data_IF_383686399737
#
_entry.id   IF_383686399737
#
_cell.length_a   1.000
_cell.length_b   1.000
_cell.length_c   1.000
_cell.angle_alpha   90.00
_cell.angle_beta   90.00
_cell.angle_gamma   90.00
#
_symmetry.space_group_name_H-M   'P 1'
#
loop_
_entity.id
_entity.type
_entity.pdbx_description
1 polymer ?
#
# COMPACT_ATOMS: atom_id res chain seq x y z
N UNK A 1 -12.38 -9.32 9.67
CA UNK A 1 -11.41 -10.04 8.69
C UNK A 1 -11.76 -9.47 7.20
N UNK A 2 -11.25 -9.36 6.30
CA UNK A 2 -12.04 -9.34 5.03
C UNK A 2 -12.12 -10.21 3.73
N UNK A 3 -13.16 -10.30 3.65
CA UNK A 3 -13.51 -11.09 2.62
C UNK A 3 -13.17 -10.72 1.20
N UNK A 4 -12.60 -12.29 0.47
CA UNK A 4 -12.43 -11.79 -0.79
C UNK A 4 -13.60 -12.28 -1.80
N UNK A 5 -14.49 -10.99 -2.25
CA UNK A 5 -15.16 -11.54 -3.42
C UNK A 5 -14.38 -11.89 -4.26
N UNK A 6 -15.07 -13.16 -5.06
CA UNK A 6 -14.86 -13.22 -6.94
C UNK A 6 -15.50 -12.86 -7.70
N UNK A 7 -15.77 -11.55 -7.73
CA UNK A 7 -17.17 -10.74 -8.44
C UNK A 7 -16.27 -9.78 -9.40
N UNK A 8 -16.68 -9.38 -10.30
CA UNK A 8 -16.47 -8.36 -11.46
C UNK A 8 -16.73 -6.80 -10.45
N UNK A 9 -15.48 -5.98 -10.54
CA UNK A 9 -15.14 -4.43 -10.42
C UNK A 9 -14.98 -3.33 -11.40
N UNK A 10 -15.93 -2.52 -12.17
CA UNK A 10 -15.89 -2.06 -12.92
C UNK A 10 -15.68 0.05 -12.65
N UNK A 11 -14.93 0.69 -13.13
CA UNK A 11 -13.93 0.36 -13.77
C UNK A 11 -12.62 -1.07 -13.10
N UNK A 12 -11.90 -1.64 -13.25
CA UNK A 12 -10.98 -2.79 -12.49
C UNK A 12 -10.18 -2.12 -11.85
N UNK A 13 -9.31 -2.74 -10.92
CA UNK A 13 -8.02 -2.24 -10.17
C UNK A 13 -7.00 -1.34 -10.96
N UNK A 14 -6.38 -2.17 -12.10
CA UNK A 14 -5.43 -2.35 -12.98
C UNK A 14 -5.67 -0.89 -13.97
N UNK A 15 -7.49 -0.90 -14.85
CA UNK A 15 -7.54 0.09 -15.39
C UNK A 15 -7.59 1.72 -14.83
N UNK A 16 -7.83 1.54 -13.79
CA UNK A 16 -8.24 2.56 -12.42
C UNK A 16 -6.31 3.43 -11.77
N UNK A 17 -6.02 2.51 -11.99
CA UNK A 17 -4.13 2.69 -11.65
C UNK A 17 -3.28 3.09 -13.05
N UNK A 18 -3.85 2.81 -14.13
CA UNK A 18 -3.11 3.26 -15.42
C UNK A 18 -3.64 4.76 -15.64
N UNK A 19 -5.22 4.92 -15.41
CA UNK A 19 -5.44 6.25 -15.36
C UNK A 19 -4.63 7.75 -14.14
N UNK A 20 -4.46 6.84 -12.98
CA UNK A 20 -4.33 7.17 -11.79
C UNK A 20 -2.43 7.77 -11.40
N UNK A 21 -1.56 6.45 -11.99
CA UNK A 21 -0.35 6.45 -11.52
C UNK A 21 0.37 7.90 -12.93
N UNK A 22 0.38 8.16 -13.73
CA UNK A 22 0.90 9.02 -14.78
C UNK A 22 0.96 10.54 -13.83
N UNK A 23 0.03 10.82 -12.77
CA UNK A 23 -0.18 12.28 -12.44
C UNK A 23 0.81 12.22 -11.16
N UNK A 24 1.50 10.87 -11.07
CA UNK A 24 2.47 10.63 -9.40
C UNK A 24 3.86 11.15 -9.91
N UNK A 25 4.41 11.74 -8.65
CA UNK A 25 5.88 12.72 -9.22
C UNK A 25 7.16 11.42 -9.48
N UNK A 26 6.31 10.06 -8.43
CA UNK A 26 7.14 9.19 -8.57
C UNK A 26 7.46 8.25 -9.58
N UNK A 27 6.09 8.28 -10.86
CA UNK A 27 5.97 7.70 -12.20
C UNK A 27 6.81 7.55 -12.84
N UNK A 28 7.73 6.57 -13.29
CA UNK A 28 8.63 6.81 -14.52
C UNK A 28 8.61 5.96 -15.55
N UNK A 29 7.27 5.73 -15.77
CA UNK A 29 6.43 4.90 -16.91
C UNK A 29 6.40 5.69 -18.28
N UNK A 30 6.28 5.28 -19.29
CA UNK A 30 6.23 5.72 -20.91
C UNK A 30 5.14 6.96 -21.01
N UNK A 31 5.46 7.85 -22.18
CA UNK A 31 4.89 8.91 -22.28
C UNK A 31 3.08 8.50 -22.52
N UNK A 32 3.15 7.45 -23.63
CA UNK A 32 2.03 6.42 -24.33
C UNK A 32 1.32 6.32 -22.77
N UNK A 33 1.34 5.99 -21.84
CA UNK A 33 0.61 5.30 -20.49
C UNK A 33 1.30 4.42 -19.79
N UNK A 34 0.92 3.32 -18.81
CA UNK A 34 1.23 2.64 -18.45
C UNK A 34 0.81 1.02 -18.70
N UNK A 35 1.49 0.32 -19.34
CA UNK A 35 1.07 -1.12 -19.55
C UNK A 35 1.33 -2.30 -18.10
N UNK A 36 0.06 -1.63 -17.88
CA UNK A 36 0.47 -2.60 -16.18
C UNK A 36 -0.09 -4.42 -15.96
N UNK A 37 0.51 -5.02 -14.90
CA UNK A 37 0.54 -6.18 -15.17
C UNK A 37 0.24 -6.19 -13.21
N UNK A 38 -0.29 -7.15 -12.98
CA UNK A 38 -0.58 -7.27 -11.30
C UNK A 38 0.96 -8.08 -11.09
N UNK A 39 1.66 -7.56 -9.65
CA UNK A 39 2.82 -8.24 -9.85
C UNK A 39 2.90 -8.95 -8.26
N UNK A 40 2.47 -8.54 -7.01
CA UNK A 40 2.53 -9.38 -6.39
C UNK A 40 1.21 -8.41 -5.08
N UNK A 41 2.15 -8.53 -3.89
CA UNK A 41 0.70 -7.49 -2.70
C UNK A 41 0.78 -8.37 -1.69
N UNK A 42 -0.15 -7.85 -0.79
CA UNK A 42 -0.96 -8.71 0.17
C UNK A 42 -2.12 -7.50 0.98
N UNK A 43 -2.56 -7.90 2.18
CA UNK A 43 -3.58 -7.45 2.59
C UNK A 43 -3.58 -7.28 4.30
N UNK A 44 -4.22 -6.36 4.62
CA UNK A 44 -4.09 -6.41 5.96
C UNK A 44 -5.94 -5.96 6.44
N UNK A 45 -6.00 -6.44 7.73
CA UNK A 45 -7.70 -6.23 8.18
C UNK A 45 -8.00 -5.24 8.57
N UNK A 46 -8.75 -4.72 8.40
CA UNK A 46 -9.13 -3.14 9.57
C UNK A 46 -10.04 -3.86 10.78
N UNK A 47 -9.37 -3.42 11.85
CA UNK A 47 -10.26 -4.15 12.60
C UNK A 47 -11.32 -3.47 13.09
N UNK A 48 -12.09 -2.75 12.34
CA UNK A 48 -13.69 -2.44 12.64
C UNK A 48 -14.46 -3.08 11.16
N UNK A 49 -13.16 -3.47 10.39
CA UNK A 49 -14.23 -4.29 8.96
C UNK A 49 -15.24 -3.43 7.99
N UNK A 50 -14.48 -2.17 8.21
CA UNK A 50 -14.95 -1.37 7.06
C UNK A 50 -14.30 -0.67 6.09
N UNK A 51 -13.17 -1.01 5.97
CA UNK A 51 -12.01 -0.54 5.04
C UNK A 51 -11.52 -1.87 4.14
N UNK A 52 -11.50 -1.83 3.68
CA UNK A 52 -10.35 -3.29 2.53
C UNK A 52 -9.07 -2.15 2.43
N UNK A 53 -8.08 -3.01 2.50
CA UNK A 53 -6.48 -2.47 2.81
C UNK A 53 -6.17 -3.70 2.19
N UNK A 54 -5.07 -2.78 0.69
CA UNK A 54 -4.23 -3.90 -0.09
C UNK A 54 -3.11 -3.00 -0.32
N UNK A 55 -1.46 -4.02 -0.39
CA UNK A 55 -0.41 -3.43 -0.76
C UNK A 55 -0.16 -4.14 -1.67
N UNK A 56 -0.93 -2.88 -3.16
CA UNK A 56 -0.49 -3.69 -4.15
C UNK A 56 0.62 -3.35 -5.32
N UNK A 57 1.31 -4.55 -5.94
CA UNK A 57 2.32 -4.13 -6.38
C UNK A 57 2.13 -4.33 -7.60
N UNK A 58 2.48 -3.47 -9.08
CA UNK A 58 2.24 -3.11 -10.06
C UNK A 58 3.15 -3.69 -11.18
N UNK A 59 3.68 -4.22 -11.78
CA UNK A 59 4.78 -3.81 -13.03
C UNK A 59 4.07 -3.11 -14.00
N UNK A 60 5.19 -2.13 -14.30
CA UNK A 60 4.56 -1.27 -15.85
C UNK A 60 5.56 -1.66 -16.82
N UNK A 61 5.33 -2.25 -17.73
CA UNK A 61 6.18 -2.48 -18.74
C UNK A 61 6.13 -1.58 -20.15
N UNK A 62 5.51 -0.81 -20.35
CA UNK A 62 5.66 -0.03 -21.14
C UNK A 62 6.95 0.75 -21.49
N UNK A 63 7.86 1.28 -20.41
CA UNK A 63 9.37 1.80 -20.75
C UNK A 63 10.05 0.56 -21.22
N UNK A 64 11.61 1.02 -21.42
CA UNK A 64 12.58 0.36 -21.60
C UNK A 64 12.82 -1.14 -20.49
N UNK A 65 12.86 -0.60 -19.49
CA UNK A 65 12.92 -1.65 -18.76
C UNK A 65 11.83 -1.77 -17.85
N UNK A 66 11.31 -2.63 -17.50
CA UNK A 66 9.94 -3.15 -16.50
C UNK A 66 10.22 -2.44 -14.85
N UNK A 67 9.19 -1.85 -14.82
CA UNK A 67 9.32 -0.75 -13.01
C UNK A 67 7.90 -1.14 -11.63
N UNK A 68 8.58 -2.39 -11.10
CA UNK A 68 7.44 -2.45 -10.38
C UNK A 68 7.17 -1.02 -9.24
N UNK A 69 6.00 -0.90 -9.18
CA UNK A 69 5.11 0.30 -8.26
C UNK A 69 4.43 -0.60 -7.13
N UNK A 70 4.38 -0.57 -6.00
CA UNK A 70 4.13 -0.65 -4.80
C UNK A 70 3.07 0.48 -4.50
N UNK A 71 1.66 0.04 -4.45
CA UNK A 71 0.72 1.24 -3.93
C UNK A 71 -0.27 0.55 -3.25
N UNK A 72 -0.58 1.01 -1.90
CA UNK A 72 -1.23 0.76 -0.71
C UNK A 72 -2.32 1.40 -1.09
N UNK A 73 -3.61 1.02 -1.36
CA UNK A 73 -4.75 0.63 -1.18
C UNK A 73 -6.00 0.91 -0.17
N UNK A 74 -6.76 1.91 0.13
CA UNK A 74 -8.13 1.51 0.72
C UNK A 74 -8.97 1.85 -0.12
N UNK A 75 -10.18 0.76 0.23
CA UNK A 75 -11.56 0.12 -0.61
C UNK A 75 -12.41 0.71 0.53
N UNK A 76 -13.47 1.93 0.73
CA UNK A 76 -14.34 2.61 1.46
C UNK A 76 -15.79 2.43 0.45
N UNK A 77 -16.41 2.27 1.37
CA UNK A 77 -17.98 2.07 0.99
C UNK A 77 -18.56 3.63 0.66
N UNK A 78 -18.09 4.52 1.18
CA UNK A 78 -18.43 5.85 1.42
C UNK A 78 -17.58 6.96 1.16
N UNK A 79 -17.04 8.30 0.65
CA UNK A 79 -16.42 8.89 0.78
C UNK A 79 -15.19 9.43 1.89
N UNK A 80 -14.04 9.66 1.54
CA UNK A 80 -13.32 9.99 2.74
C UNK A 80 -13.48 11.13 2.44
N UNK A 81 -14.28 12.23 3.53
CA UNK A 81 -13.79 13.93 3.52
C UNK A 81 -12.13 13.93 3.64
N UNK A 82 -12.11 15.12 2.89
CA UNK A 82 -10.52 15.81 2.86
C UNK A 82 -9.58 15.06 1.79
N UNK A 83 -9.80 13.84 1.36
CA UNK A 83 -9.13 12.63 0.83
C UNK A 83 -9.08 13.19 -0.73
N UNK A 84 -10.01 13.96 -1.20
CA UNK A 84 -10.44 14.26 -2.96
C UNK A 84 -8.95 13.81 -3.52
N UNK A 85 -7.79 14.44 -3.14
CA UNK A 85 -6.16 14.76 -3.83
C UNK A 85 -5.84 13.13 -4.00
N UNK A 86 -6.07 12.58 -2.99
CA UNK A 86 -5.86 10.67 -2.96
C UNK A 86 -6.91 9.98 -3.53
N UNK A 87 -8.05 10.48 -4.44
CA UNK A 87 -8.49 9.95 -5.10
C UNK A 87 -7.97 8.78 -6.14
N UNK A 88 -7.83 7.96 -6.41
CA UNK A 88 -7.92 6.96 -7.18
C UNK A 88 -8.69 6.69 -8.55
N UNK A 89 -9.99 6.48 -8.06
CA UNK A 89 -10.78 6.47 -8.73
C UNK A 89 -12.30 5.84 -7.79
N UNK A 90 -13.63 5.75 -8.45
CA UNK A 90 -14.98 4.93 -8.04
C UNK A 90 -14.80 3.68 -8.78
N UNK A 91 -15.18 2.48 -8.48
CA UNK A 91 -15.69 1.45 -9.01
C UNK A 91 -17.05 0.79 -8.74
N UNK A 92 -17.75 0.14 -9.22
CA UNK A 92 -19.15 -0.81 -8.76
C UNK A 92 -18.37 -2.30 -8.69
N UNK A 93 -18.48 -2.81 -7.45
CA UNK A 93 -18.40 -4.11 -7.15
C UNK A 93 -19.30 -4.92 -7.03
N UNK A 94 -19.51 -5.92 -7.87
CA UNK A 94 -20.69 -6.78 -7.63
C UNK A 94 -21.47 -7.29 -6.92
N UNK A 95 -20.67 -7.31 -5.65
CA UNK A 95 -21.78 -8.02 -4.23
C UNK A 95 -21.32 -6.76 -2.90
N UNK A 96 -20.58 -5.66 -3.52
CA UNK A 96 -20.50 -4.74 -2.71
C UNK A 96 -20.92 -2.52 -2.79
N UNK A 97 -21.11 -2.89 -4.21
CA UNK A 97 -21.61 -2.00 -4.56
C UNK A 97 -20.63 -0.97 -5.01
N UNK A 98 -20.81 0.65 -5.08
CA UNK A 98 -19.92 1.71 -5.32
C UNK A 98 -18.93 1.49 -4.20
N UNK A 99 -17.69 1.42 -4.53
CA UNK A 99 -16.43 1.75 -3.72
C UNK A 99 -15.72 2.98 -4.08
N UNK A 100 -15.20 3.85 -3.21
CA UNK A 100 -14.25 4.56 -3.20
C UNK A 100 -12.68 4.08 -3.19
N UNK A 101 -11.61 4.14 -4.62
CA UNK A 101 -10.70 3.89 -4.03
C UNK A 101 -9.55 4.80 -4.12
N UNK A 102 -8.85 4.57 -2.51
CA UNK A 102 -7.60 6.05 -2.62
C UNK A 102 -6.37 5.53 -2.06
N UNK A 103 -5.20 5.92 -2.79
CA UNK A 103 -4.27 6.07 -2.03
C UNK A 103 -3.85 6.25 -0.72
N UNK A 104 -3.60 4.50 -0.40
CA UNK A 104 -4.30 4.57 1.54
C UNK A 104 -2.76 5.24 2.40
N UNK A 105 -1.83 6.16 1.53
CA UNK A 105 -0.77 6.81 2.62
C UNK A 105 -1.70 8.05 2.86
N UNK A 106 -2.35 8.40 2.38
CA UNK A 106 -3.56 9.53 2.70
C UNK A 106 -4.72 8.93 3.88
N UNK A 107 -4.89 7.47 3.84
CA UNK A 107 -6.05 7.53 5.11
C UNK A 107 -5.42 6.47 6.07
N UNK A 108 -6.10 7.23 7.35
CA UNK A 108 -5.52 6.94 8.84
C UNK A 108 -6.05 5.48 9.14
N UNK A 109 -6.81 4.92 8.15
CA UNK A 109 -7.20 3.32 8.54
C UNK A 109 -5.53 2.52 8.14
N UNK A 110 -5.52 2.53 6.86
CA UNK A 110 -4.39 2.02 6.43
C UNK A 110 -3.28 2.59 7.15
N UNK A 111 -2.70 3.72 7.85
CA UNK A 111 -1.50 4.24 8.17
C UNK A 111 -1.73 3.35 9.64
N UNK A 112 -2.56 3.71 10.25
CA UNK A 112 -2.83 2.95 11.48
C UNK A 112 -2.23 1.12 11.50
N UNK A 113 -3.11 0.26 10.26
CA UNK A 113 -2.58 -1.30 10.40
C UNK A 113 -1.26 -1.27 10.01
N UNK A 114 -0.36 -0.05 8.77
CA UNK A 114 0.57 -0.72 8.83
C UNK A 114 1.71 0.17 9.88
N UNK A 115 1.85 0.77 11.17
CA UNK A 115 2.05 1.05 11.78
C UNK A 115 2.14 -0.15 12.82
N UNK A 116 1.02 -0.61 12.91
CA UNK A 116 0.91 -2.00 13.24
C UNK A 116 1.61 -2.89 12.79
N UNK A 117 1.71 -3.51 11.62
CA UNK A 117 2.38 -4.40 11.17
C UNK A 117 3.96 -4.00 11.18
N UNK A 118 4.35 -2.99 10.99
CA UNK A 118 5.55 -2.26 10.93
C UNK A 118 6.39 -2.54 12.46
N UNK A 119 5.43 -2.93 13.50
CA UNK A 119 5.63 -3.63 15.33
C UNK A 119 5.63 -4.60 15.26
N UNK A 120 4.96 -5.22 14.39
CA UNK A 120 5.00 -6.92 14.22
C UNK A 120 3.08 -7.39 15.16
N UNK A 121 2.31 -6.52 15.20
CA UNK A 121 1.28 -6.53 15.73
C UNK A 121 0.05 -6.59 15.11
N UNK A 122 0.07 -6.40 13.71
CA UNK A 122 -1.16 -6.89 12.38
C UNK A 122 -0.19 -8.10 12.13
N UNK A 123 -1.62 -8.98 11.24
CA UNK A 123 -0.93 -10.27 10.46
C UNK A 123 -1.24 -10.03 9.19
N UNK A 124 -0.33 -9.78 8.13
CA UNK A 124 -0.66 -10.00 6.91
C UNK A 124 -1.17 -10.97 6.42
N UNK A 125 -2.32 -10.65 5.34
CA UNK A 125 -2.67 -11.67 4.83
C UNK A 125 -2.60 -11.86 3.21
N UNK A 126 -3.21 -13.09 2.61
CA UNK A 126 -2.71 -13.36 1.32
C UNK A 126 -3.99 -12.37 0.41
N UNK A 127 -3.52 -12.02 -0.85
CA UNK A 127 -4.26 -10.98 -1.37
C UNK A 127 -5.32 -11.74 -2.28
N UNK A 128 -5.43 -13.46 -2.53
CA UNK A 128 -6.43 -13.90 -3.26
C UNK A 128 -7.04 -15.30 -2.14
N UNK A 129 -6.91 -15.37 -1.14
CA UNK A 129 -7.51 -16.21 -0.50
C UNK A 129 -8.05 -15.83 0.47
N UNK A 130 -9.06 -15.53 1.23
CA UNK A 130 -9.88 -14.88 2.58
C UNK A 130 -9.13 -15.78 3.54
N UNK A 131 -9.29 -14.56 4.72
CA UNK A 131 -8.69 -15.42 6.24
C UNK A 131 -7.31 -16.53 6.24
N UNK A 132 -6.63 -15.89 5.25
CA UNK A 132 -5.24 -17.00 4.90
C UNK A 132 -4.14 -15.67 5.59
N UNK A 133 -3.10 -16.28 6.43
CA UNK A 133 -2.20 -15.12 6.66
C UNK A 133 -1.20 -15.83 5.27
N UNK A 134 -0.35 -14.60 5.51
CA UNK A 134 0.65 -14.86 4.38
C UNK A 134 2.05 -14.41 5.26
N UNK A 135 2.56 -15.93 5.26
CA UNK A 135 4.05 -15.81 5.41
C UNK A 135 5.15 -15.23 5.08
N UNK A 136 5.19 -14.72 3.73
CA UNK A 136 5.86 -14.03 3.11
C UNK A 136 6.34 -12.61 3.39
N UNK A 137 5.33 -11.72 4.01
CA UNK A 137 5.32 -10.96 4.62
C UNK A 137 6.10 -10.72 6.00
N UNK A 138 6.91 -10.05 5.97
CA UNK A 138 8.20 -10.42 6.84
C UNK A 138 8.09 -8.69 8.09
N UNK A 139 7.73 -8.54 9.26
CA UNK A 139 8.36 -7.58 10.24
C UNK A 139 9.41 -7.14 11.00
N UNK A 140 10.35 -6.60 10.47
CA UNK A 140 11.69 -6.41 11.27
C UNK A 140 11.37 -5.21 11.95
N UNK A 141 11.51 -5.38 13.74
CA UNK A 141 11.22 -4.07 14.49
C UNK A 141 11.96 -4.08 15.79
N UNK A 142 12.81 -2.99 15.71
CA UNK A 142 13.93 -3.13 16.87
C UNK A 142 13.62 -2.31 18.24
N UNK A 143 12.45 -1.58 18.53
CA UNK A 143 12.03 -0.60 19.29
C UNK A 143 11.38 -1.72 20.28
N UNK A 144 11.86 -1.07 21.62
CA UNK A 144 11.38 -1.73 23.25
C UNK A 144 9.82 -1.32 23.60
N UNK A 145 9.61 -0.35 22.57
CA UNK A 145 8.06 0.60 22.69
C UNK A 145 7.20 0.49 21.84
N UNK A 146 6.27 -0.40 21.87
CA UNK A 146 5.23 0.03 20.77
C UNK A 146 4.28 1.31 20.31
N UNK A 147 4.61 2.18 19.57
CA UNK A 147 3.32 3.28 18.92
C UNK A 147 2.43 2.77 18.74
N UNK A 148 1.17 3.55 18.92
CA UNK A 148 0.10 3.52 18.41
C UNK A 148 -0.38 5.11 17.66
N UNK A 149 -1.04 5.18 16.64
CA UNK A 149 -1.31 6.24 16.01
C UNK A 149 -1.86 7.27 17.00
N UNK A 150 -2.50 9.10 16.53
CA UNK A 150 -2.93 9.80 17.29
C UNK A 150 -3.41 10.46 16.01
N UNK A 151 -2.38 10.80 15.25
CA UNK A 151 -3.03 11.32 13.82
C UNK A 151 -2.23 11.78 13.28
N UNK A 152 -2.61 11.70 11.44
CA UNK A 152 -2.17 11.92 10.27
C UNK A 152 -1.89 13.44 9.99
N UNK A 153 -0.40 13.53 10.20
CA UNK A 153 -0.15 15.21 10.06
C UNK A 153 0.03 15.82 8.79
N UNK A 154 0.87 14.90 7.74
CA UNK A 154 1.36 15.30 6.99
C UNK A 154 2.25 14.20 5.94
N UNK A 155 1.44 14.48 4.52
CA UNK A 155 2.04 13.14 3.59
C UNK A 155 2.97 13.79 2.79
N UNK A 156 3.89 13.37 2.18
CA UNK A 156 4.83 14.24 1.33
C UNK A 156 5.22 12.89 0.39
N UNK A 157 5.22 12.95 -1.10
CA UNK A 157 5.48 12.46 -2.13
C UNK A 157 6.78 12.47 -2.51
N UNK A 158 7.62 11.80 -2.36
CA UNK A 158 8.99 11.64 -2.95
C UNK A 158 9.59 11.35 -4.28
N UNK A 159 11.21 11.28 -4.97
CA UNK A 159 10.76 10.64 -6.01
C UNK A 159 10.56 9.00 -6.35
N UNK A 160 10.88 8.24 -5.21
CA UNK A 160 10.55 6.96 -5.13
C UNK A 160 9.47 6.47 -4.12
N UNK A 161 8.83 6.95 -3.25
CA UNK A 161 8.44 6.84 -2.01
C UNK A 161 7.31 8.10 -1.63
N UNK A 162 6.74 7.70 -0.38
CA UNK A 162 5.74 8.44 -0.05
C UNK A 162 6.11 8.75 1.44
N UNK A 163 6.04 10.18 1.96
CA UNK A 163 6.11 9.87 3.60
C UNK A 163 5.19 10.44 4.27
N UNK A 164 4.75 9.50 5.31
CA UNK A 164 3.64 10.29 6.42
C UNK A 164 3.85 10.19 7.34
N UNK A 165 3.67 11.43 8.14
CA UNK A 165 4.38 11.54 9.71
C UNK A 165 2.70 11.83 10.39
N UNK A 166 3.12 11.16 11.13
CA UNK A 166 2.37 10.47 12.03
C UNK A 166 2.63 11.03 13.67
N UNK A 167 1.30 11.76 14.10
CA UNK A 167 1.95 11.72 15.75
C UNK A 167 1.49 10.54 16.63
N UNK A 168 2.42 10.10 17.60
CA UNK A 168 2.26 8.76 18.13
C UNK A 168 1.89 9.20 19.69
N UNK A 169 1.61 8.07 20.18
CA UNK A 169 1.72 7.77 21.74
C UNK A 169 2.56 6.26 22.03
N UNK A 170 3.16 5.81 22.79
CA UNK A 170 3.91 6.92 23.59
C UNK A 170 5.20 7.58 23.45
N UNK A 171 5.40 7.38 22.33
CA UNK A 171 6.43 7.71 21.71
C UNK A 171 6.36 9.56 20.75
N UNK A 172 7.00 10.43 20.47
CA UNK A 172 6.33 11.68 19.61
C UNK A 172 6.03 11.14 18.50
N UNK A 173 6.16 12.23 17.27
CA UNK A 173 6.22 12.35 15.56
C UNK A 173 7.33 11.17 15.00
N UNK A 174 6.57 10.64 14.53
CA UNK A 174 6.96 9.05 13.59
C UNK A 174 7.17 9.04 12.37
N UNK A 175 8.05 8.41 11.59
CA UNK A 175 7.94 8.74 9.87
C UNK A 175 7.42 7.81 9.03
N UNK A 176 6.36 7.27 8.83
CA UNK A 176 6.18 6.18 8.20
C UNK A 176 6.59 6.05 6.33
N UNK A 177 7.56 5.53 6.22
CA UNK A 177 8.22 5.99 5.08
C UNK A 177 7.86 4.88 3.98
N UNK A 178 6.78 4.78 2.76
CA UNK A 178 6.32 4.04 2.10
C UNK A 178 7.08 4.00 0.67
N UNK A 179 7.89 2.88 0.37
CA UNK A 179 8.33 2.83 -0.85
C UNK A 179 6.94 2.91 -2.40
N UNK A 180 7.44 3.33 -3.43
CA UNK A 180 6.83 3.56 -4.04
C UNK A 180 7.16 2.80 -5.15
N UNK A 181 8.71 2.88 -5.70
CA UNK A 181 9.78 2.19 -6.80
C UNK A 181 10.02 1.30 -6.23
N UNK A 182 9.32 0.11 -6.13
CA UNK A 182 10.07 -1.28 -5.31
C UNK A 182 11.63 -1.60 -6.05
N UNK A 183 12.66 -1.64 -5.07
CA UNK A 183 14.25 -2.13 -5.08
C UNK A 183 14.04 -2.93 -3.96
N UNK A 184 15.57 -4.02 -4.07
CA UNK A 184 15.92 -4.55 -2.86
C UNK A 184 16.72 -3.35 -1.78
N UNK A 185 16.77 -2.39 -2.00
CA UNK A 185 17.62 -1.83 -1.16
C UNK A 185 16.78 -1.66 0.56
N UNK A 186 18.22 -1.94 1.45
CA UNK A 186 17.43 -1.82 2.65
C UNK A 186 17.75 -0.16 3.30
N UNK A 187 16.17 -0.40 4.05
CA UNK A 187 16.03 1.27 4.49
C UNK A 187 16.95 1.98 5.60
N UNK A 188 18.22 2.70 5.27
CA UNK A 188 18.48 3.16 5.84
C UNK A 188 18.19 3.73 7.43
N UNK A 189 18.83 3.34 8.27
CA UNK A 189 18.36 3.80 9.67
C UNK A 189 16.71 3.61 10.06
N UNK A 190 16.24 2.78 9.92
CA UNK A 190 15.12 2.65 10.02
C UNK A 190 14.71 2.03 11.72
N UNK A 191 13.94 2.30 11.80
CA UNK A 191 13.62 1.31 13.82
C UNK A 191 12.89 0.01 13.46
N UNK A 192 11.83 0.32 12.17
CA UNK A 192 11.14 -0.70 11.60
C UNK A 192 11.13 -1.12 9.68
N UNK A 193 11.05 -2.24 9.80
CA UNK A 193 10.73 -2.33 8.39
C UNK A 193 9.99 -3.33 8.01
N UNK A 194 9.02 -3.49 6.98
CA UNK A 194 8.06 -4.37 6.07
C UNK A 194 9.09 -4.64 5.03
N UNK A 195 9.26 -6.19 4.69
CA UNK A 195 9.30 -6.42 3.41
C UNK A 195 8.22 -7.60 3.08
N UNK A 196 8.21 -7.73 1.64
CA UNK A 196 7.27 -8.70 1.21
C UNK A 196 7.72 -9.01 -0.49
N UNK A 197 7.12 -10.05 -1.15
CA UNK A 197 7.08 -10.17 -2.38
C UNK A 197 7.03 -9.79 -3.39
N UNK A 198 7.28 -9.75 -4.78
CA UNK A 198 6.41 -9.34 -5.88
C UNK A 198 7.54 -10.01 -7.27
N UNK A 199 6.68 -10.52 -8.42
CA UNK A 199 7.17 -10.88 -9.29
C UNK A 199 7.35 -10.33 -10.37
N UNK A 200 8.42 -10.49 -11.23
CA UNK A 200 9.22 -9.47 -12.70
C UNK A 200 8.04 -10.21 -13.83
N UNK A 201 7.54 -9.66 -14.59
CA UNK A 201 7.51 -10.35 -15.93
C UNK A 201 7.86 -11.51 -16.71
N UNK A 202 8.96 -11.36 -16.18
CA UNK A 202 10.16 -12.82 -16.25
C UNK A 202 9.97 -13.80 -15.46
N UNK A 203 8.97 -13.91 -14.61
CA UNK A 203 8.83 -14.44 -13.33
C UNK A 203 9.69 -14.60 -12.22
N UNK A 204 10.88 -14.25 -12.43
CA UNK A 204 11.56 -13.66 -11.05
C UNK A 204 11.23 -13.05 -10.06
N UNK A 205 11.22 -14.16 -8.74
CA UNK A 205 10.41 -13.61 -7.75
C UNK A 205 11.92 -12.44 -6.68
N UNK A 206 10.98 -11.50 -6.46
CA UNK A 206 12.21 -10.68 -5.71
C UNK A 206 11.29 -10.17 -4.40
N UNK A 207 12.14 -10.31 -2.93
CA UNK A 207 11.85 -10.50 -1.54
C UNK A 207 12.14 -8.93 -1.31
N UNK A 208 12.02 -7.99 -0.65
CA UNK A 208 12.55 -6.56 -0.40
C UNK A 208 11.35 -5.75 0.42
N UNK A 209 11.89 -4.29 0.70
CA UNK A 209 11.20 -3.64 2.01
C UNK A 209 10.31 -2.43 1.09
N UNK A 210 9.08 -3.04 1.96
CA UNK A 210 7.78 -1.97 1.18
C UNK A 210 7.33 -0.69 1.83
N UNK A 211 8.01 -1.01 3.41
CA UNK A 211 7.90 0.45 3.89
C UNK A 211 8.76 0.44 5.42
N UNK A 212 9.34 1.65 5.81
CA UNK A 212 9.83 1.36 6.77
C UNK A 212 9.27 2.74 7.49
N UNK A 213 9.93 2.13 9.28
CA UNK A 213 9.41 3.29 10.25
C UNK A 213 10.92 4.11 10.48
N UNK A 214 10.92 5.37 10.86
CA UNK A 214 11.82 6.39 11.26
C UNK A 214 11.36 7.37 12.60
N UNK A 215 12.06 7.61 13.87
CA UNK A 215 11.93 8.63 14.84
C UNK A 215 11.71 10.25 13.55
#
# INVERSE_FOLDING_TARGET
MAVIHNTTMTPGKLELLAAWLPARPWYAGAPDGPNLNKAGGFRLDDPDGEVGIEFMVVTDTSGERPVAYHVPVTYRGAPLDGSENALIGTAEHGILGRRWMYDGTHDPVLLAQLLALLQGRAEPQQQSVSDTPDPSVTSHYTGDVHSTMVTLTFVQDNQDSTNALLETKPHGPLTVHVRRVLSNDEPPNSTAHVNATWTTPDGTEHHGPFAALHP
#
